data_IF_548197444843
#
_entry.id   IF_548197444843
#
_cell.length_a   1.000
_cell.length_b   1.000
_cell.length_c   1.000
_cell.angle_alpha   90.00
_cell.angle_beta   90.00
_cell.angle_gamma   90.00
#
_symmetry.space_group_name_H-M   'P 1'
#
loop_
_entity.id
_entity.type
_entity.pdbx_description
1 polymer ?
#
# COMPACT_ATOMS: atom_id res chain seq x y z
N UNK A 1 30.60 -12.17 -84.64
CA UNK A 1 31.36 -11.79 -83.93
C UNK A 1 30.63 -11.18 -82.55
N UNK A 2 30.10 -11.84 -81.89
CA UNK A 2 29.11 -11.31 -80.62
C UNK A 2 30.08 -11.51 -79.46
N UNK A 3 30.18 -10.70 -78.42
CA UNK A 3 31.14 -10.52 -77.53
C UNK A 3 29.54 -10.71 -76.10
N UNK A 4 29.69 -11.77 -75.47
CA UNK A 4 28.87 -11.88 -74.37
C UNK A 4 29.51 -11.59 -73.03
N UNK A 5 28.91 -10.26 -72.59
CA UNK A 5 29.71 -9.56 -71.50
C UNK A 5 28.56 -10.60 -70.48
N UNK A 6 29.60 -11.42 -69.65
CA UNK A 6 28.93 -11.86 -68.24
C UNK A 6 28.75 -11.15 -66.66
N UNK A 7 27.43 -11.22 -66.42
CA UNK A 7 27.13 -10.82 -65.52
C UNK A 7 27.15 -11.69 -64.09
N UNK A 8 28.01 -11.32 -63.21
CA UNK A 8 28.42 -11.25 -62.01
C UNK A 8 27.49 -10.68 -60.76
N UNK A 9 26.55 -11.96 -60.53
CA UNK A 9 25.58 -11.38 -59.45
C UNK A 9 26.57 -11.74 -58.01
N UNK A 10 27.01 -10.71 -57.59
CA UNK A 10 26.71 -10.64 -55.95
C UNK A 10 25.80 -10.76 -54.90
N UNK A 11 25.99 -11.81 -54.15
CA UNK A 11 24.81 -12.17 -53.65
C UNK A 11 24.93 -11.73 -52.15
N UNK A 12 25.03 -10.58 -51.47
CA UNK A 12 25.59 -10.01 -50.22
C UNK A 12 24.51 -10.68 -49.08
N UNK A 13 24.72 -11.14 -48.19
CA UNK A 13 24.30 -11.89 -46.95
C UNK A 13 24.12 -10.92 -46.10
N UNK A 14 22.55 -9.77 -45.89
CA UNK A 14 23.07 -9.12 -44.58
C UNK A 14 22.48 -9.64 -43.70
N UNK A 15 23.07 -10.37 -42.83
CA UNK A 15 22.54 -10.50 -41.35
C UNK A 15 21.88 -9.44 -40.29
N UNK A 16 20.77 -9.48 -40.30
CA UNK A 16 19.89 -8.84 -39.50
C UNK A 16 20.23 -9.25 -38.20
N UNK A 17 21.18 -8.81 -36.83
CA UNK A 17 21.26 -9.21 -35.36
C UNK A 17 19.87 -8.56 -35.25
N UNK A 18 18.97 -9.16 -34.75
CA UNK A 18 17.90 -8.71 -33.90
C UNK A 18 18.72 -8.99 -32.38
N UNK A 19 19.11 -7.55 -32.16
CA UNK A 19 19.09 -7.58 -30.19
C UNK A 19 17.84 -7.24 -29.71
N UNK A 20 17.70 -8.55 -29.21
CA UNK A 20 16.33 -8.22 -28.29
C UNK A 20 16.81 -7.98 -26.67
N UNK A 21 16.68 -6.05 -26.82
CA UNK A 21 17.13 -5.60 -25.26
C UNK A 21 15.76 -6.31 -24.38
N UNK A 22 16.15 -7.59 -23.44
CA UNK A 22 15.33 -7.51 -22.52
C UNK A 22 15.89 -6.35 -21.49
N UNK A 23 14.40 -5.32 -21.32
CA UNK A 23 14.69 -4.27 -20.40
C UNK A 23 14.41 -4.88 -18.78
N UNK A 24 15.27 -5.50 -18.04
CA UNK A 24 15.05 -5.82 -16.59
C UNK A 24 14.28 -4.71 -15.96
N UNK A 25 13.33 -4.69 -15.57
CA UNK A 25 12.97 -3.98 -14.59
C UNK A 25 13.39 -4.35 -13.39
N UNK A 26 14.42 -3.67 -13.13
CA UNK A 26 14.60 -3.82 -11.42
C UNK A 26 13.22 -3.17 -10.87
N UNK A 27 12.99 -4.14 -9.78
CA UNK A 27 11.43 -3.90 -9.10
C UNK A 27 12.33 -2.86 -8.14
N UNK A 28 12.30 -1.50 -8.00
CA UNK A 28 13.06 -0.45 -7.18
C UNK A 28 12.01 -0.40 -5.44
N UNK A 29 12.55 -1.44 -4.93
CA UNK A 29 12.11 -1.67 -3.75
C UNK A 29 12.69 -0.34 -2.85
N UNK A 30 12.17 0.66 -2.41
CA UNK A 30 12.79 1.62 -1.66
C UNK A 30 13.56 1.22 -0.37
N UNK A 31 14.71 0.81 -0.40
CA UNK A 31 16.04 0.58 0.41
C UNK A 31 15.93 1.82 1.16
N UNK A 32 15.86 2.03 2.18
CA UNK A 32 16.23 2.99 2.75
C UNK A 32 17.57 3.39 2.61
N UNK A 33 18.12 4.39 3.08
CA UNK A 33 19.45 5.16 2.47
C UNK A 33 20.67 4.45 3.72
N UNK A 34 21.62 3.94 3.19
CA UNK A 34 22.35 3.56 3.85
C UNK A 34 22.73 4.46 5.26
N UNK A 35 23.10 4.28 6.13
CA UNK A 35 23.29 4.36 7.55
C UNK A 35 21.85 5.37 8.45
N UNK A 36 20.78 5.27 7.63
CA UNK A 36 19.28 6.05 8.83
C UNK A 36 19.29 4.39 9.72
N UNK A 37 19.20 4.80 10.95
CA UNK A 37 18.88 3.76 11.67
C UNK A 37 17.59 2.78 11.50
N UNK A 38 17.79 1.43 11.70
CA UNK A 38 16.31 0.63 11.26
C UNK A 38 15.54 1.50 12.54
N UNK A 39 14.04 1.95 12.05
CA UNK A 39 12.73 2.29 13.39
C UNK A 39 13.04 0.69 14.00
N UNK A 40 12.58 1.22 15.53
CA UNK A 40 12.58 0.07 16.23
C UNK A 40 11.24 0.53 16.75
N UNK A 41 9.35 0.08 16.84
CA UNK A 41 8.98 0.30 17.66
C UNK A 41 9.05 0.36 19.04
N UNK A 42 8.46 1.16 19.77
CA UNK A 42 8.22 1.46 20.73
C UNK A 42 7.35 0.56 22.22
N UNK A 43 8.28 0.64 23.17
CA UNK A 43 7.09 -0.10 24.26
C UNK A 43 5.95 0.94 24.80
N UNK A 44 4.94 -0.04 24.64
CA UNK A 44 3.47 0.84 25.08
C UNK A 44 2.73 -0.12 26.04
N UNK A 45 3.21 0.64 27.65
CA UNK A 45 2.79 0.21 28.46
C UNK A 45 1.25 0.58 28.80
N UNK A 46 0.99 1.72 28.35
CA UNK A 46 -0.52 2.64 28.54
C UNK A 46 -0.65 3.10 27.40
N UNK A 47 -1.71 2.30 27.02
CA UNK A 47 -2.85 3.01 25.45
C UNK A 47 -3.28 4.25 25.49
N UNK A 48 -3.47 4.56 27.26
CA UNK A 48 -4.37 5.39 27.17
C UNK A 48 -4.34 6.64 26.58
N UNK A 49 -2.87 7.35 26.55
CA UNK A 49 -2.60 8.54 25.99
C UNK A 49 -2.37 8.52 23.98
N UNK A 50 -2.60 7.24 23.76
CA UNK A 50 -2.96 7.02 22.13
C UNK A 50 -3.74 7.83 21.44
N UNK A 51 -3.80 8.43 20.12
CA UNK A 51 -4.92 9.01 19.66
C UNK A 51 -5.26 7.80 18.57
N UNK A 52 -6.77 8.15 18.77
CA UNK A 52 -7.87 7.43 17.12
C UNK A 52 -8.42 6.15 18.21
N UNK A 53 -9.67 5.43 18.10
CA UNK A 53 -10.50 4.76 18.70
C UNK A 53 -9.45 3.50 19.17
N UNK A 54 -9.63 3.12 20.03
CA UNK A 54 -9.44 1.68 20.39
C UNK A 54 -10.41 0.58 19.74
N UNK A 55 -9.33 -0.60 19.10
CA UNK A 55 -9.96 -1.61 17.95
C UNK A 55 -10.41 -2.83 18.81
N UNK A 56 -10.89 -3.20 18.43
CA UNK A 56 -11.08 -4.72 19.01
C UNK A 56 -9.99 -5.43 19.65
N UNK A 57 -8.33 -5.45 18.25
CA UNK A 57 -7.81 -6.46 18.76
C UNK A 57 -6.59 -4.87 18.38
N UNK A 58 -5.33 -4.80 19.51
CA UNK A 58 -4.94 -3.87 19.25
C UNK A 58 -3.57 -4.08 18.34
N UNK A 59 -4.40 -3.60 16.87
CA UNK A 59 -3.29 -3.91 15.86
C UNK A 59 -2.11 -2.66 15.85
N UNK A 60 -0.49 -3.17 16.05
CA UNK A 60 -0.03 -2.41 15.88
C UNK A 60 0.90 -2.08 14.31
N UNK A 61 0.43 -0.87 13.76
CA UNK A 61 1.11 -0.75 12.24
C UNK A 61 2.33 -0.31 12.60
N UNK A 62 3.05 0.84 13.49
CA UNK A 62 4.41 0.95 13.75
C UNK A 62 5.34 -0.78 14.14
N UNK A 63 4.49 -1.63 14.60
CA UNK A 63 5.57 -2.74 14.19
C UNK A 63 5.66 -3.34 12.93
N UNK A 64 4.39 -3.59 12.17
CA UNK A 64 4.20 -4.54 11.33
C UNK A 64 4.74 -3.65 10.04
N UNK A 65 4.31 -2.52 9.85
CA UNK A 65 5.03 -1.60 8.76
C UNK A 65 6.06 -0.96 8.81
N UNK A 66 6.33 -0.80 10.02
CA UNK A 66 7.41 0.52 10.31
C UNK A 66 8.80 -0.55 10.62
N UNK A 67 8.89 -1.27 11.86
CA UNK A 67 10.12 -1.69 12.64
C UNK A 67 10.09 -3.22 11.51
N UNK A 68 9.10 -4.44 11.43
CA UNK A 68 9.55 -5.06 10.31
C UNK A 68 9.01 -4.98 8.79
N UNK A 69 9.12 -3.65 8.05
CA UNK A 69 8.67 -3.29 7.00
C UNK A 69 8.00 -3.33 5.89
N UNK A 70 6.53 -4.25 6.78
CA UNK A 70 5.68 -5.00 5.68
C UNK A 70 4.98 -4.15 5.06
N UNK A 71 5.19 -3.95 3.37
CA UNK A 71 4.35 -3.26 2.41
C UNK A 71 2.94 -3.27 2.67
N UNK A 72 2.35 -1.50 3.00
CA UNK A 72 1.26 -1.20 3.11
C UNK A 72 0.22 -2.44 2.36
N UNK A 73 0.03 -2.44 0.56
CA UNK A 73 0.00 -3.27 -0.11
C UNK A 73 0.02 -5.18 0.23
N UNK A 74 0.90 -5.31 1.09
CA UNK A 74 0.87 -7.16 1.58
C UNK A 74 -0.53 -7.29 2.16
N UNK A 75 -1.22 -5.94 2.91
CA UNK A 75 -2.45 -5.93 3.48
C UNK A 75 -3.21 -5.48 2.85
N UNK A 76 -3.45 -4.21 2.82
CA UNK A 76 -4.44 -3.48 2.04
C UNK A 76 -4.44 -3.79 0.02
N UNK A 77 -4.24 -5.11 -0.15
CA UNK A 77 -3.95 -4.97 -1.56
C UNK A 77 -5.32 -4.88 -2.68
N UNK A 78 -6.67 -4.61 -1.82
CA UNK A 78 -7.47 -4.15 -2.35
C UNK A 78 -8.09 -3.09 -3.28
N UNK A 79 -7.15 -1.83 -2.43
CA UNK A 79 -7.02 -0.33 -2.63
C UNK A 79 -6.69 -0.27 -4.24
N UNK A 80 -5.89 -1.17 -4.59
CA UNK A 80 -5.39 -0.68 -6.35
C UNK A 80 -6.43 -1.01 -7.28
N UNK A 81 -7.38 -1.96 -6.43
CA UNK A 81 -8.26 -2.32 -7.39
C UNK A 81 -9.83 -2.14 -7.20
N UNK A 82 -9.85 -1.37 -6.47
CA UNK A 82 -11.50 -1.20 -5.34
C UNK A 82 -11.40 0.29 -5.38
N UNK A 83 -12.82 0.57 -5.62
CA UNK A 83 -13.06 2.09 -4.53
C UNK A 83 -13.02 2.16 -3.20
N UNK A 84 -13.66 0.98 -3.09
CA UNK A 84 -13.87 0.56 -1.51
C UNK A 84 -12.45 0.16 -0.90
N UNK A 85 -11.39 0.22 0.17
CA UNK A 85 -10.43 -0.36 0.41
C UNK A 85 -10.97 -1.17 1.32
N UNK A 86 -10.75 -2.81 1.74
CA UNK A 86 -11.48 -3.56 2.36
C UNK A 86 -10.19 -3.35 3.90
N UNK A 87 -11.00 -4.09 5.03
CA UNK A 87 -9.92 -4.60 5.71
C UNK A 87 -9.25 -5.78 5.79
N UNK A 88 -8.04 -6.05 5.66
CA UNK A 88 -7.53 -7.49 5.43
C UNK A 88 -8.04 -8.71 6.07
N UNK A 89 -8.63 -9.75 5.54
CA UNK A 89 -9.14 -11.12 5.91
C UNK A 89 -8.10 -11.84 7.24
N UNK A 90 -8.66 -12.14 8.07
CA UNK A 90 -8.34 -12.66 9.50
C UNK A 90 -6.93 -13.77 8.81
N UNK A 91 -7.36 -14.46 7.74
CA UNK A 91 -6.68 -15.23 6.88
C UNK A 91 -4.83 -14.54 6.50
N UNK A 92 -4.72 -13.09 6.23
CA UNK A 92 -4.09 -12.84 5.93
C UNK A 92 -2.88 -12.63 7.43
N UNK A 93 -3.51 -12.19 8.53
CA UNK A 93 -3.33 -12.61 9.61
C UNK A 93 -2.55 -13.78 10.44
N UNK A 94 -3.41 -14.53 9.88
CA UNK A 94 -3.24 -16.21 10.33
C UNK A 94 -2.16 -16.66 9.51
N UNK A 95 -1.77 -16.23 8.88
CA UNK A 95 -0.62 -16.35 7.98
C UNK A 95 0.72 -16.73 8.61
N UNK A 96 1.05 -15.46 8.78
CA UNK A 96 2.24 -15.39 10.29
C UNK A 96 1.61 -15.87 11.36
N UNK A 97 0.90 -15.23 12.29
CA UNK A 97 0.36 -15.40 13.37
C UNK A 97 0.18 -17.05 14.16
N UNK A 98 -0.49 -18.23 13.00
CA UNK A 98 0.16 -19.10 13.67
C UNK A 98 1.40 -19.72 14.23
N UNK A 99 1.95 -19.59 14.17
CA UNK A 99 3.65 -19.36 14.24
C UNK A 99 3.92 -18.19 15.60
N UNK A 100 4.07 -17.12 14.81
CA UNK A 100 4.41 -16.16 15.37
C UNK A 100 3.67 -15.64 16.59
N UNK A 101 4.22 -15.44 17.83
CA UNK A 101 3.43 -15.41 19.20
C UNK A 101 3.44 -14.41 19.53
N UNK A 102 4.46 -13.35 19.08
CA UNK A 102 4.78 -11.93 20.30
C UNK A 102 5.90 -12.26 20.78
N UNK A 103 6.18 -11.12 21.28
CA UNK A 103 6.98 -10.91 22.14
C UNK A 103 7.51 -10.11 23.53
N UNK A 104 5.91 -9.73 23.89
CA UNK A 104 5.80 -9.26 24.81
C UNK A 104 4.42 -10.10 25.71
N UNK A 105 3.83 -10.63 26.68
CA UNK A 105 2.38 -10.85 27.38
C UNK A 105 1.62 -10.22 26.64
N UNK A 106 1.44 -8.73 26.60
CA UNK A 106 0.43 -7.69 25.83
C UNK A 106 0.45 -8.13 24.40
N UNK A 107 1.22 -8.51 23.60
CA UNK A 107 1.65 -8.81 22.28
C UNK A 107 0.47 -9.78 22.07
N UNK A 108 1.31 -10.85 23.20
CA UNK A 108 0.51 -12.62 23.10
C UNK A 108 -0.69 -12.23 23.31
N UNK A 109 -1.14 -11.76 24.07
CA UNK A 109 -2.55 -11.46 24.68
C UNK A 109 -3.77 -11.24 23.04
N UNK A 110 -2.99 -10.33 22.42
CA UNK A 110 -4.00 -9.43 21.13
C UNK A 110 -3.97 -10.43 20.16
N UNK A 111 -2.70 -11.56 20.47
CA UNK A 111 -2.49 -12.13 18.95
C UNK A 111 -3.55 -14.00 19.49
N UNK A 112 -3.85 -13.76 20.24
CA UNK A 112 -4.85 -15.16 20.91
C UNK A 112 -6.25 -14.39 20.46
N UNK A 113 -6.55 -13.18 20.48
CA UNK A 113 -7.88 -12.65 19.77
C UNK A 113 -7.90 -13.18 18.48
N UNK A 114 -6.65 -12.79 17.66
CA UNK A 114 -6.89 -12.67 16.13
C UNK A 114 -6.99 -14.53 16.29
N UNK A 115 -6.40 -15.26 16.79
CA UNK A 115 -6.55 -17.05 16.91
C UNK A 115 -7.42 -17.64 17.09
N UNK A 116 -8.56 -16.69 18.20
CA UNK A 116 -9.83 -16.94 18.61
C UNK A 116 -11.17 -16.54 17.33
N UNK A 117 -10.67 -15.43 16.94
CA UNK A 117 -11.46 -15.01 15.51
C UNK A 117 -11.29 -16.28 14.59
N UNK A 118 -10.22 -16.58 14.70
CA UNK A 118 -10.31 -17.28 13.12
C UNK A 118 -10.81 -18.77 13.54
N UNK A 119 -10.45 -19.45 14.65
CA UNK A 119 -11.30 -20.66 15.34
C UNK A 119 -12.42 -20.28 15.49
N UNK A 120 -13.28 -19.43 15.50
CA UNK A 120 -14.98 -18.98 16.18
C UNK A 120 -15.11 -18.84 14.65
N UNK A 121 -14.43 -18.30 13.72
CA UNK A 121 -14.98 -17.87 12.51
C UNK A 121 -15.28 -16.77 12.25
N UNK A 122 -15.22 -15.87 13.42
CA UNK A 122 -16.09 -14.44 13.48
C UNK A 122 -14.92 -13.72 13.50
N UNK A 123 -14.83 -12.69 12.46
CA UNK A 123 -14.17 -11.74 12.49
C UNK A 123 -14.25 -10.51 13.05
N UNK A 124 -13.58 -10.12 13.71
CA UNK A 124 -13.69 -8.52 14.39
C UNK A 124 -14.05 -7.58 13.84
N UNK A 125 -14.80 -6.76 14.93
CA UNK A 125 -15.54 -6.08 14.08
C UNK A 125 -14.78 -4.48 14.43
N UNK A 126 -14.35 -4.08 12.89
CA UNK A 126 -13.16 -2.89 13.34
C UNK A 126 -14.08 -1.67 13.11
N UNK A 127 -13.58 -0.66 13.83
CA UNK A 127 -14.10 0.93 14.66
C UNK A 127 -13.16 1.63 12.36
N UNK A 128 -14.34 2.10 11.89
CA UNK A 128 -13.73 3.15 10.82
C UNK A 128 -13.39 4.25 11.49
N UNK A 129 -12.04 4.54 10.84
CA UNK A 129 -10.98 5.95 11.40
C UNK A 129 -11.72 6.95 10.19
N UNK A 130 -11.04 6.50 9.28
CA UNK A 130 -11.52 7.34 7.92
C UNK A 130 -12.77 7.38 7.21
N UNK A 131 -13.61 7.83 7.33
CA UNK A 131 -14.89 8.27 6.85
C UNK A 131 -15.24 9.44 6.27
N UNK A 132 -15.64 9.27 4.74
CA UNK A 132 -16.21 10.48 3.79
C UNK A 132 -18.04 10.72 4.09
N UNK A 133 -18.66 11.28 4.11
CA UNK A 133 -20.59 11.73 3.68
C UNK A 133 -20.65 10.51 2.79
N UNK A 134 -21.50 10.03 3.18
CA UNK A 134 -22.41 8.65 2.17
C UNK A 134 -22.52 9.14 0.56
N UNK A 135 -22.59 10.84 0.26
CA UNK A 135 -22.96 11.38 -1.03
C UNK A 135 -21.71 11.43 -1.28
N UNK A 136 -19.83 11.32 -0.91
CA UNK A 136 -19.04 11.80 -1.14
C UNK A 136 -18.25 10.10 -1.89
N UNK A 137 -17.94 9.64 -2.91
CA UNK A 137 -17.54 8.46 -3.64
C UNK A 137 -16.39 9.35 -3.91
N UNK A 138 -15.54 8.19 -2.63
CA UNK A 138 -13.81 8.57 -3.03
C UNK A 138 -13.10 6.77 -3.85
N UNK A 139 -12.73 7.17 -4.91
CA UNK A 139 -12.42 5.92 -5.90
C UNK A 139 -10.79 5.30 -5.43
N UNK A 140 -10.10 5.08 -4.24
CA UNK A 140 -8.73 4.30 -3.67
C UNK A 140 -8.06 4.14 -5.11
N UNK A 141 -8.91 3.13 -6.03
CA UNK A 141 -7.86 2.88 -7.18
C UNK A 141 -7.40 3.50 -7.80
N UNK A 142 -7.94 4.87 -8.44
CA UNK A 142 -8.01 6.15 -9.06
C UNK A 142 -6.94 7.16 -8.58
N UNK A 143 -6.56 6.93 -7.17
CA UNK A 143 -5.76 7.94 -6.50
C UNK A 143 -4.50 6.80 -6.70
N UNK A 144 -4.64 5.85 -5.79
CA UNK A 144 -3.41 5.23 -6.35
C UNK A 144 -2.91 4.73 -7.25
N UNK A 145 -3.66 4.59 -8.51
CA UNK A 145 -3.07 4.62 -9.75
C UNK A 145 -2.55 6.26 -10.01
N UNK A 146 -2.70 7.31 -10.02
CA UNK A 146 -2.11 8.50 -9.83
C UNK A 146 -0.97 9.04 -8.65
N UNK A 147 -1.01 8.34 -7.36
CA UNK A 147 0.30 8.85 -6.67
C UNK A 147 1.44 7.25 -6.58
N UNK A 148 0.76 6.27 -7.11
CA UNK A 148 2.12 4.91 -6.77
C UNK A 148 1.22 4.31 -5.53
N UNK A 149 2.03 3.24 -5.20
CA UNK A 149 1.63 2.18 -4.29
C UNK A 149 2.63 2.07 -2.72
N UNK A 150 3.58 3.03 -3.00
CA UNK A 150 4.42 3.61 -1.83
C UNK A 150 4.03 3.84 -0.77
N UNK A 151 5.01 4.09 0.55
CA UNK A 151 4.20 4.39 1.69
C UNK A 151 3.88 5.88 1.68
N UNK A 152 4.51 6.87 0.95
CA UNK A 152 4.90 8.01 0.96
C UNK A 152 3.17 8.55 0.46
N UNK A 153 2.75 7.73 -0.62
CA UNK A 153 1.73 8.14 -0.99
C UNK A 153 0.26 7.67 -0.44
N UNK A 154 0.57 6.84 0.36
CA UNK A 154 -0.46 6.60 1.91
C UNK A 154 -0.51 7.16 2.59
N UNK A 155 0.15 7.74 3.00
CA UNK A 155 0.74 9.27 3.75
C UNK A 155 0.35 10.49 3.57
N UNK A 156 0.33 10.55 2.63
CA UNK A 156 -0.28 11.89 1.79
C UNK A 156 -2.02 11.95 2.36
N UNK A 157 -2.53 11.11 2.68
CA UNK A 157 -3.90 11.31 3.22
C UNK A 157 -3.70 10.61 4.87
N UNK A 158 -3.31 9.51 4.71
CA UNK A 158 -3.44 8.71 6.30
C UNK A 158 -2.50 9.15 7.06
N UNK A 159 -1.34 9.45 7.11
CA UNK A 159 -0.49 10.19 7.41
C UNK A 159 0.64 8.98 7.61
N UNK A 160 1.73 9.27 8.57
CA UNK A 160 2.88 8.05 8.45
C UNK A 160 2.12 7.21 9.78
N UNK A 161 1.11 6.37 8.40
CA UNK A 161 0.60 5.14 9.68
C UNK A 161 2.12 4.06 10.05
N UNK A 162 2.82 4.06 9.55
CA UNK A 162 3.89 3.07 9.61
C UNK A 162 4.76 3.51 11.05
N UNK A 163 4.48 4.76 11.01
CA UNK A 163 4.63 5.12 12.43
C UNK A 163 3.39 5.35 14.15
N UNK A 164 2.83 5.16 13.93
CA UNK A 164 1.22 4.80 14.56
C UNK A 164 1.14 3.21 15.08
N UNK A 165 1.24 3.29 16.87
CA UNK A 165 0.91 2.46 17.17
C UNK A 165 -0.48 2.22 17.08
N UNK A 166 -1.68 3.10 17.31
CA UNK A 166 -2.74 3.20 16.90
C UNK A 166 -2.98 4.38 16.42
N UNK A 167 -4.17 3.79 14.94
CA UNK A 167 -3.93 4.55 14.25
C UNK A 167 -4.71 5.97 14.55
N UNK A 168 -5.11 6.99 14.00
CA UNK A 168 -5.81 8.08 14.28
C UNK A 168 -5.87 9.01 12.64
N UNK A 169 -7.38 9.40 12.67
CA UNK A 169 -7.44 10.09 11.64
C UNK A 169 -6.49 11.63 11.66
N UNK A 170 -5.19 12.06 10.88
CA UNK A 170 -4.44 13.25 10.55
C UNK A 170 -5.12 14.50 9.78
N UNK A 171 -6.03 13.92 8.51
CA UNK A 171 -6.33 14.77 7.13
C UNK A 171 -7.84 14.80 7.85
N UNK A 172 -8.38 16.20 7.98
CA UNK A 172 -9.54 16.68 8.06
C UNK A 172 -10.88 16.10 6.83
N UNK A 173 -10.66 15.16 5.85
CA UNK A 173 -11.18 14.92 4.77
C UNK A 173 -12.52 15.19 4.36
N UNK A 174 -12.38 16.50 4.35
CA UNK A 174 -13.39 17.83 4.28
C UNK A 174 -13.21 18.08 2.97
N UNK A 175 -14.35 18.85 1.98
CA UNK A 175 -14.55 18.70 0.67
C UNK A 175 -12.96 20.25 0.22
N UNK A 176 -12.98 20.74 0.98
CA UNK A 176 -11.60 21.63 0.67
C UNK A 176 -10.62 21.22 0.63
N UNK A 177 -10.39 20.20 1.62
CA UNK A 177 -8.75 19.78 1.87
C UNK A 177 -8.58 18.89 0.52
N UNK A 178 -10.16 18.08 -0.20
CA UNK A 178 -9.59 17.72 -1.42
C UNK A 178 -9.45 18.61 -2.69
N UNK A 179 -9.96 19.30 -2.78
CA UNK A 179 -10.07 20.64 -3.62
C UNK A 179 -8.77 20.95 -3.95
N UNK A 180 -8.68 21.65 -2.41
CA UNK A 180 -7.01 22.07 -2.41
C UNK A 180 -5.63 20.94 -3.35
N UNK A 181 -5.90 19.74 -2.87
CA UNK A 181 -5.06 18.86 -3.83
C UNK A 181 -5.01 18.59 -4.97
N UNK A 182 -6.31 18.74 -5.72
CA UNK A 182 -6.73 18.76 -7.04
C UNK A 182 -6.73 19.74 -7.44
N UNK A 183 -6.43 21.08 -7.22
CA UNK A 183 -6.04 22.34 -7.69
C UNK A 183 -4.55 22.17 -7.89
N UNK A 184 -3.66 21.79 -6.89
CA UNK A 184 -2.15 21.77 -6.68
C UNK A 184 -2.26 20.50 -8.05
N UNK A 185 -2.21 19.92 -8.00
CA UNK A 185 -2.28 19.21 -9.35
C UNK A 185 -2.74 19.32 -10.63
N UNK A 186 -3.79 20.33 -10.46
CA UNK A 186 -4.29 20.39 -11.79
C UNK A 186 -5.50 20.00 -12.15
N UNK A 187 -5.91 18.49 -11.41
CA UNK A 187 -7.21 17.75 -11.97
C UNK A 187 -8.28 18.33 -11.60
N UNK A 188 -9.51 17.64 -12.05
CA UNK A 188 -10.43 17.93 -12.27
C UNK A 188 -11.49 18.27 -10.90
N UNK A 189 -12.01 19.10 -10.79
CA UNK A 189 -12.89 19.19 -9.24
C UNK A 189 -14.38 19.75 -9.70
N UNK A 190 -14.84 19.03 -10.60
CA UNK A 190 -15.89 19.61 -11.04
C UNK A 190 -17.14 18.16 -10.00
N UNK A 191 -17.73 19.05 -9.45
CA UNK A 191 -19.16 18.35 -8.95
C UNK A 191 -19.46 16.97 -8.95
N UNK A 192 -19.73 16.33 -10.25
CA UNK A 192 -19.92 15.16 -10.40
C UNK A 192 -18.46 14.12 -10.49
N UNK A 193 -17.47 14.42 -10.41
CA UNK A 193 -16.20 14.01 -9.86
C UNK A 193 -16.52 12.78 -9.02
N UNK A 194 -17.03 13.49 -7.60
CA UNK A 194 -16.71 13.35 -6.18
C UNK A 194 -18.44 13.10 -5.88
N UNK A 195 -19.60 13.50 -6.06
CA UNK A 195 -21.10 13.49 -6.06
C UNK A 195 -22.07 13.01 -7.31
N UNK A 196 -21.75 11.75 -7.38
CA UNK A 196 -22.81 11.02 -8.21
C UNK A 196 -23.30 9.84 -8.15
#
# INVERSE_FOLDING_TARGET
>A
MATTRGYRTATGLVLLALATGFATVAAQGTAAAPGTPAYKAPVIDDTSALKGPRQPIFFRHDIHAGQDRIPCMYCHSTVAVSSEPGIPALRTCIGCHQIIGGSTPAHQAEIQKVRKAWSDRKPPEWIRIHSVPGFVHFPHMRHIKALGTGPESCATCHGEVSRMAQVSQVSTLKMGWCIQCHEQRQVSRDCTVCHF
#
